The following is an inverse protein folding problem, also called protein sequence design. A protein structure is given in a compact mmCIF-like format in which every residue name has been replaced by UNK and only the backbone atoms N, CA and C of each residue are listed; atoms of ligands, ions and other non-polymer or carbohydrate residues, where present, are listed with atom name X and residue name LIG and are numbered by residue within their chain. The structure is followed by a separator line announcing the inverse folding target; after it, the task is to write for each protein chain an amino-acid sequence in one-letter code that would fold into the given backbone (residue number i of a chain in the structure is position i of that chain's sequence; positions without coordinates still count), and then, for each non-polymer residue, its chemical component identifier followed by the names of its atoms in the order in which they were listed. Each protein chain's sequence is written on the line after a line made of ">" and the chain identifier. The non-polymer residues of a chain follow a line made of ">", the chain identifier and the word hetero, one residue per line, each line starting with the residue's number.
data_IF_850267167533
#
_entry.id   IF_850267167533
#
_cell.length_a   1.000
_cell.length_b   1.000
_cell.length_c   1.000
_cell.angle_alpha   90.00
_cell.angle_beta   90.00
_cell.angle_gamma   90.00
#
_symmetry.space_group_name_H-M   'P 1'
#
loop_
_entity.id
_entity.type
_entity.pdbx_description
1 polymer ?
#
# COMPACT_ATOMS: atom_id res chain seq x y z
N UNK A 1 -14.90 -44.96 -27.76
CA UNK A 1 -13.58 -43.84 -27.24
C UNK A 1 -13.81 -42.65 -26.00
N UNK A 2 -13.28 -42.72 -24.96
CA UNK A 2 -13.42 -41.69 -24.46
C UNK A 2 -12.30 -40.31 -24.46
N UNK A 3 -13.63 -39.13 -24.79
CA UNK A 3 -12.75 -37.78 -24.96
C UNK A 3 -12.76 -37.62 -23.19
N UNK A 4 -11.71 -37.46 -22.35
CA UNK A 4 -11.06 -36.28 -21.19
C UNK A 4 -11.59 -35.02 -21.56
N UNK A 5 -12.41 -34.25 -21.09
CA UNK A 5 -12.36 -32.78 -21.13
C UNK A 5 -11.57 -32.54 -20.12
N UNK A 6 -10.34 -31.97 -20.46
CA UNK A 6 -9.48 -31.27 -19.31
C UNK A 6 -10.05 -29.60 -18.78
N UNK A 7 -10.95 -29.55 -17.88
CA UNK A 7 -11.37 -28.45 -17.02
C UNK A 7 -10.30 -27.47 -16.39
N UNK A 8 -9.53 -26.63 -16.69
CA UNK A 8 -8.44 -25.86 -15.69
C UNK A 8 -9.38 -25.28 -14.74
N UNK A 9 -8.49 -25.61 -13.54
CA UNK A 9 -8.81 -25.18 -12.76
C UNK A 9 -8.98 -23.64 -12.27
N UNK A 10 -10.38 -23.10 -12.11
CA UNK A 10 -10.41 -21.87 -11.51
C UNK A 10 -9.82 -21.18 -10.13
N UNK A 11 -9.23 -20.44 -10.82
CA UNK A 11 -8.07 -19.54 -9.43
C UNK A 11 -8.93 -18.77 -8.55
N UNK A 12 -9.30 -18.66 -7.88
CA UNK A 12 -10.42 -17.52 -7.51
C UNK A 12 -9.09 -16.30 -6.72
N UNK A 13 -9.35 -15.53 -7.62
CA UNK A 13 -8.86 -14.03 -7.74
C UNK A 13 -9.11 -13.42 -6.33
N UNK A 14 -9.20 -13.45 -5.43
CA UNK A 14 -9.44 -12.16 -4.41
C UNK A 14 -8.75 -10.63 -5.18
N UNK A 15 -10.35 -10.41 -5.70
CA UNK A 15 -10.11 -9.12 -6.02
C UNK A 15 -10.23 -7.96 -4.71
N UNK A 16 -10.37 -8.24 -3.88
CA UNK A 16 -10.39 -7.12 -2.38
C UNK A 16 -8.59 -7.01 -2.16
N UNK A 17 -7.80 -8.11 -2.68
CA UNK A 17 -6.60 -8.76 -1.81
C UNK A 17 -5.45 -7.49 -2.78
N UNK A 18 -5.94 -7.57 -3.94
CA UNK A 18 -5.33 -7.16 -5.65
C UNK A 18 -5.58 -5.70 -5.71
N UNK A 19 -6.79 -5.77 -5.13
CA UNK A 19 -7.08 -3.54 -5.12
C UNK A 19 -6.15 -3.16 -3.71
N UNK A 20 -6.30 -3.88 -2.93
CA UNK A 20 -5.47 -3.36 -1.18
C UNK A 20 -4.06 -3.83 -1.83
N UNK A 21 -3.17 -4.16 -2.45
CA UNK A 21 -2.08 -3.96 -2.73
C UNK A 21 -1.91 -2.99 -3.81
N UNK A 22 -2.77 -2.33 -4.50
CA UNK A 22 -1.92 -1.48 -5.47
C UNK A 22 -2.13 0.13 -5.11
N UNK A 23 -3.31 -0.41 -3.81
CA UNK A 23 -3.54 1.18 -3.25
C UNK A 23 -2.43 1.23 -2.60
N UNK A 24 -1.78 0.35 -1.51
CA UNK A 24 -0.62 0.37 -1.10
C UNK A 24 0.90 1.01 -1.62
N UNK A 25 0.96 0.51 -3.00
CA UNK A 25 1.94 0.71 -3.87
C UNK A 25 1.79 2.16 -3.83
N UNK A 26 0.98 2.65 -4.62
CA UNK A 26 0.68 3.91 -5.16
C UNK A 26 0.39 5.12 -3.88
N UNK A 27 -0.01 4.68 -2.83
CA UNK A 27 0.18 5.35 -1.33
C UNK A 27 1.93 5.31 -0.72
N UNK A 28 2.67 4.43 -1.11
CA UNK A 28 4.50 4.22 -1.05
C UNK A 28 4.91 4.87 -2.34
N UNK A 29 4.20 5.58 -2.98
CA UNK A 29 5.07 6.48 -4.15
C UNK A 29 4.39 7.58 -4.31
N UNK A 30 3.61 7.74 -3.17
CA UNK A 30 2.96 9.46 -2.71
C UNK A 30 2.34 9.77 -3.76
N UNK A 31 1.57 8.31 -4.68
CA UNK A 31 0.59 9.13 -5.93
C UNK A 31 -0.88 8.47 -5.53
N UNK A 32 -2.05 9.77 -5.64
CA UNK A 32 -3.15 9.68 -5.69
C UNK A 32 -3.62 7.73 -6.10
N UNK A 33 -4.37 7.08 -4.59
CA UNK A 33 -4.96 5.93 -4.76
C UNK A 33 -5.61 5.65 -6.10
N UNK A 34 -6.39 6.74 -6.49
CA UNK A 34 -7.26 6.42 -7.91
C UNK A 34 -5.99 6.13 -8.86
N UNK A 35 -6.09 4.85 -9.72
CA UNK A 35 -5.08 4.27 -10.88
C UNK A 35 -4.77 5.03 -11.79
N UNK A 36 -5.83 6.31 -11.97
CA UNK A 36 -6.03 6.94 -13.40
C UNK A 36 -4.67 8.17 -13.10
N UNK A 37 -5.34 8.60 -11.50
CA UNK A 37 -4.55 10.04 -11.00
C UNK A 37 -2.93 9.59 -11.03
N UNK A 38 -1.86 10.90 -11.51
CA UNK A 38 -0.84 10.68 -11.45
C UNK A 38 -0.51 11.64 -10.65
N UNK A 39 -1.09 12.52 -9.98
CA UNK A 39 -1.09 13.36 -9.28
C UNK A 39 -0.53 13.47 -7.16
N UNK A 40 0.34 14.14 -6.96
CA UNK A 40 0.77 13.69 -5.48
C UNK A 40 -0.78 13.54 -4.66
N UNK A 41 -0.35 12.64 -3.69
CA UNK A 41 -1.18 12.74 -2.63
C UNK A 41 -0.61 13.63 -1.45
N UNK A 42 -2.09 13.83 -1.17
CA UNK A 42 -1.84 14.99 0.01
C UNK A 42 -2.91 14.58 1.43
N UNK A 43 -3.84 14.23 1.25
CA UNK A 43 -4.74 14.10 2.67
C UNK A 43 -5.83 12.53 2.45
N UNK A 44 -5.43 11.66 3.47
CA UNK A 44 -6.53 10.43 3.01
C UNK A 44 -6.07 9.63 1.85
N UNK A 45 -4.75 9.46 1.13
CA UNK A 45 -4.35 9.05 -0.21
C UNK A 45 -4.86 9.63 -1.14
N UNK A 46 -5.27 10.45 -0.99
CA UNK A 46 -6.08 11.20 -2.30
C UNK A 46 -4.96 12.58 -2.53
N UNK A 47 -5.34 13.03 -3.73
CA UNK A 47 -4.80 14.35 -4.25
C UNK A 47 -5.84 15.50 -4.15
N UNK A 48 -5.19 17.00 -3.96
CA UNK A 48 -6.31 17.44 -3.32
C UNK A 48 -7.76 17.85 -4.44
N UNK A 49 -7.72 17.46 -5.81
CA UNK A 49 -8.91 17.38 -6.59
C UNK A 49 -9.29 16.38 -5.97
N UNK A 50 -9.06 14.73 -5.72
CA UNK A 50 -10.23 13.94 -5.60
C UNK A 50 -10.56 14.23 -3.83
N UNK A 51 -9.60 14.45 -3.02
CA UNK A 51 -9.75 14.98 -1.92
C UNK A 51 -11.41 16.31 -1.87
N UNK A 52 -11.45 16.85 -2.63
CA UNK A 52 -12.25 17.87 -2.37
C UNK A 52 -13.49 17.54 -3.47
N UNK A 53 -13.69 16.53 -3.82
CA UNK A 53 -14.42 15.64 -4.50
C UNK A 53 -15.27 14.71 -3.67
N UNK A 54 -14.60 13.98 -2.80
CA UNK A 54 -15.00 13.64 -1.75
C UNK A 54 -15.31 14.11 -0.44
N UNK A 55 -15.13 15.13 -0.26
CA UNK A 55 -15.55 16.31 0.74
C UNK A 55 -16.72 16.51 0.26
N UNK A 56 -17.11 16.86 -0.88
CA UNK A 56 -18.12 17.48 -1.43
C UNK A 56 -19.39 16.36 -1.75
N UNK A 57 -18.69 14.98 -2.14
CA UNK A 57 -20.17 13.71 -1.85
C UNK A 57 -20.59 13.17 -0.36
N UNK A 58 -19.30 13.83 0.20
CA UNK A 58 -19.47 13.52 2.04
C UNK A 58 -20.64 14.43 2.68
N UNK A 59 -20.47 15.91 2.54
CA UNK A 59 -21.61 16.87 2.41
C UNK A 59 -23.13 16.82 2.16
N UNK A 60 -23.22 15.83 1.04
CA UNK A 60 -25.07 15.04 0.43
C UNK A 60 -24.23 14.10 0.05
N UNK A 61 -24.43 12.78 1.00
CA UNK A 61 -24.32 11.31 0.53
C UNK A 61 -25.61 10.89 -0.24
N UNK A 62 -25.44 9.82 -1.16
CA UNK A 62 -26.44 9.54 -2.03
C UNK A 62 -27.09 8.60 -1.12
N UNK A 63 -28.39 8.21 -1.45
CA UNK A 63 -29.48 7.42 -0.40
C UNK A 63 -29.56 8.12 0.91
N UNK A 64 -29.51 9.08 1.15
CA UNK A 64 -29.97 9.77 2.80
C UNK A 64 -28.65 9.08 4.01
N UNK A 65 -27.64 8.53 3.64
CA UNK A 65 -26.53 7.90 3.87
C UNK A 65 -26.29 9.12 5.29
N UNK A 66 -26.01 8.58 6.50
CA UNK A 66 -25.35 9.18 7.12
C UNK A 66 -23.54 9.88 7.06
N UNK A 67 -23.18 11.07 7.26
CA UNK A 67 -21.81 11.40 6.73
C UNK A 67 -21.00 10.11 6.92
N UNK A 68 -21.24 9.55 8.37
CA UNK A 68 -20.40 8.68 8.68
C UNK A 68 -19.83 7.18 8.44
N UNK A 69 -21.28 6.74 7.58
CA UNK A 69 -21.42 5.09 6.88
C UNK A 69 -20.79 5.49 5.63
N UNK A 70 -21.11 6.77 5.29
CA UNK A 70 -20.38 7.30 3.92
C UNK A 70 -19.28 7.11 3.83
N UNK A 71 -18.42 7.75 5.35
CA UNK A 71 -16.99 7.50 4.96
C UNK A 71 -16.34 5.73 5.02
N UNK A 72 -17.40 5.55 5.92
CA UNK A 72 -16.61 4.23 6.35
C UNK A 72 -16.91 2.91 4.82
N UNK A 73 -17.87 2.96 4.01
CA UNK A 73 -18.06 2.20 2.94
C UNK A 73 -16.88 2.36 2.17
N UNK A 74 -16.87 4.34 1.68
CA UNK A 74 -15.93 4.46 1.01
C UNK A 74 -14.12 4.29 1.59
N UNK A 75 -13.89 3.85 2.68
CA UNK A 75 -12.74 3.28 3.12
C UNK A 75 -12.26 1.72 3.11
N UNK A 76 -13.99 1.02 2.83
CA UNK A 76 -13.95 -0.50 2.99
C UNK A 76 -14.02 -0.60 1.43
N UNK A 77 -14.23 0.41 0.37
CA UNK A 77 -14.12 0.15 -1.15
C UNK A 77 -12.46 0.76 -1.48
N UNK A 78 -11.60 0.82 -0.66
CA UNK A 78 -10.66 1.81 -0.38
C UNK A 78 -10.54 2.71 -1.76
N UNK A 79 -11.77 3.99 -1.76
CA UNK A 79 -11.96 5.08 -2.37
C UNK A 79 -11.20 6.10 -1.27
N UNK A 80 -10.66 5.32 -0.48
CA UNK A 80 -10.19 6.73 0.94
C UNK A 80 -9.44 5.79 1.86
N UNK A 81 -8.32 6.41 2.19
CA UNK A 81 -8.20 5.68 3.09
C UNK A 81 -8.41 6.36 4.85
N UNK A 82 -8.37 5.71 5.79
CA UNK A 82 -8.87 5.97 7.28
C UNK A 82 -7.95 6.98 7.62
N UNK A 83 -8.76 7.91 8.93
CA UNK A 83 -7.95 8.31 9.61
C UNK A 83 -6.56 7.78 10.31
N UNK A 84 -5.38 7.81 10.09
CA UNK A 84 -4.14 7.89 10.31
C UNK A 84 -3.70 6.74 9.45
N UNK A 85 -4.14 6.50 8.63
CA UNK A 85 -4.05 5.46 7.57
C UNK A 85 -2.49 5.93 6.48
N UNK A 86 -2.71 7.12 6.00
CA UNK A 86 -1.92 7.72 5.19
C UNK A 86 -0.58 7.93 5.86
N UNK A 87 -0.34 8.05 7.35
CA UNK A 87 0.74 8.33 8.32
C UNK A 87 1.45 6.79 8.28
N UNK A 88 0.45 5.67 8.58
CA UNK A 88 1.70 4.38 8.65
C UNK A 88 1.82 3.91 7.11
N UNK A 89 1.17 4.06 6.47
CA UNK A 89 1.83 3.57 5.15
C UNK A 89 3.02 4.36 4.55
N UNK A 90 3.02 5.76 4.58
CA UNK A 90 4.51 6.59 4.49
C UNK A 90 5.69 5.74 5.27
N UNK A 91 5.52 5.95 6.87
CA UNK A 91 6.29 5.60 7.74
C UNK A 91 6.49 4.10 7.37
N UNK A 92 5.74 3.17 6.81
CA UNK A 92 7.01 1.77 6.76
C UNK A 92 8.06 1.77 5.24
N UNK A 93 7.33 2.88 4.85
CA UNK A 93 8.89 2.90 3.06
C UNK A 93 10.09 3.55 3.57
N UNK A 94 10.61 3.84 4.47
CA UNK A 94 11.26 4.83 5.05
C UNK A 94 12.07 3.75 6.11
N UNK A 95 11.44 2.47 6.46
CA UNK A 95 12.71 1.20 7.15
C UNK A 95 13.02 0.14 6.22
N UNK A 96 12.38 -0.25 4.94
CA UNK A 96 12.42 -1.02 4.02
C UNK A 96 14.10 -1.34 3.20
N UNK A 97 14.97 0.04 3.79
CA UNK A 97 16.35 0.30 3.55
C UNK A 97 17.24 -0.04 4.46
N UNK A 98 16.67 -0.37 5.30
CA UNK A 98 17.26 -0.57 6.91
C UNK A 98 17.57 -2.26 7.27
N UNK A 99 17.40 -3.35 6.32
CA UNK A 99 16.90 -4.55 6.22
C UNK A 99 17.83 -5.59 5.02
N UNK A 100 18.40 -4.73 3.90
CA UNK A 100 19.21 -5.61 3.05
C UNK A 100 20.70 -5.34 3.81
N UNK A 101 21.02 -6.16 4.12
CA UNK A 101 22.09 -6.42 5.08
C UNK A 101 23.37 -5.95 4.95
N UNK A 102 23.80 -5.02 5.86
CA UNK A 102 25.41 -4.45 5.98
C UNK A 102 25.93 -5.83 5.10
N UNK A 103 26.93 -6.26 3.86
CA UNK A 103 27.88 -7.18 3.90
C UNK A 103 28.88 -7.46 4.81
N UNK A 104 28.48 -9.02 5.44
CA UNK A 104 29.92 -9.33 6.44
C UNK A 104 30.76 -9.40 5.60
N UNK A 105 31.55 -8.63 5.27
CA UNK A 105 32.87 -9.03 5.42
C UNK A 105 33.91 -7.57 5.49
N UNK A 106 34.37 -7.36 6.96
CA UNK A 106 35.70 -7.08 7.16
C UNK A 106 36.39 -7.84 8.11
N UNK A 107 37.43 -9.07 6.97
CA UNK A 107 38.49 -9.51 7.69
C UNK A 107 38.91 -8.64 8.49
N UNK A 108 38.84 -9.75 9.90
CA UNK A 108 40.01 -9.58 10.83
C UNK A 108 41.17 -10.55 10.70
N UNK A 109 41.78 -10.45 9.15
CA UNK A 109 43.34 -10.76 9.16
C UNK A 109 43.90 -9.62 9.81
N UNK A 110 45.34 -9.81 11.22
CA UNK A 110 46.21 -9.21 11.56
C UNK A 110 46.30 -10.08 12.77
N UNK A 111 47.67 -11.29 12.61
CA UNK A 111 48.51 -11.11 12.45
C UNK A 111 49.18 -11.14 13.74
N UNK A 112 49.80 -12.36 14.37
CA UNK A 112 50.81 -12.61 15.71
C UNK A 112 51.43 -11.36 15.72
N UNK A 113 52.00 -10.97 17.25
CA UNK A 113 53.15 -10.84 16.88
C UNK A 113 53.77 -11.44 18.81
N UNK A 114 54.66 -12.51 18.52
CA UNK A 114 55.15 -13.20 19.28
C UNK A 114 55.88 -12.04 19.99
N UNK A 115 56.36 -12.29 21.09
CA UNK A 115 58.15 -11.24 21.91
C UNK A 115 57.98 -12.55 22.86
N UNK A 116 58.96 -13.37 22.76
CA UNK A 116 59.18 -14.06 23.81
C UNK A 116 60.73 -12.78 24.79
N UNK A 117 60.78 -13.54 26.10
CA UNK A 117 61.67 -13.62 26.55
C UNK A 117 61.47 -13.38 27.92
#
# INVERSE_FOLDING_TARGET
>A
MRLTVYIPQFVEIDVDAERQRVIQERVAAGRCIDPDCKRPIRVRGLCNYHYQQFKTAKTKPPNGLDSDTFEAEAISEGMVLGRGDQHRLRGTVVNRFASIGAPENLSQAAEGVSHGS
#
